data_IF_333522993834
#
_entry.id   IF_333522993834
#
_cell.length_a   1.000
_cell.length_b   1.000
_cell.length_c   1.000
_cell.angle_alpha   90.00
_cell.angle_beta   90.00
_cell.angle_gamma   90.00
#
_symmetry.space_group_name_H-M   'P 1'
#
loop_
_entity.id
_entity.type
_entity.pdbx_description
1 polymer ?
#
# COMPACT_ATOMS: atom_id res chain seq x y z
N UNK A 1 -5.76 -26.53 -10.44
CA UNK A 1 -5.62 -24.98 -11.06
C UNK A 1 -4.53 -24.66 -10.60
N UNK A 2 -3.82 -23.60 -11.34
CA UNK A 2 -2.61 -22.79 -11.56
C UNK A 2 -2.36 -22.71 -10.39
N UNK A 3 -0.41 -23.11 -9.94
CA UNK A 3 -0.66 -22.61 -7.97
C UNK A 3 0.52 -21.69 -8.37
N UNK A 4 0.40 -20.48 -7.78
CA UNK A 4 0.98 -19.29 -7.23
C UNK A 4 2.04 -19.50 -6.45
N UNK A 5 2.72 -18.59 -5.90
CA UNK A 5 3.90 -18.42 -5.15
C UNK A 5 4.20 -17.18 -4.27
N UNK A 6 3.94 -17.46 -2.62
CA UNK A 6 4.01 -16.46 -1.94
C UNK A 6 5.03 -16.90 -0.34
N UNK A 7 5.58 -15.67 -0.23
CA UNK A 7 6.03 -15.76 1.22
C UNK A 7 6.12 -15.22 2.29
N UNK A 8 5.63 -16.37 3.00
CA UNK A 8 4.72 -16.07 4.08
C UNK A 8 5.65 -16.32 5.66
N UNK A 9 4.94 -15.29 6.28
CA UNK A 9 6.10 -14.76 8.00
C UNK A 9 4.74 -15.42 8.64
N UNK A 10 5.35 -16.51 8.89
CA UNK A 10 4.48 -17.50 10.25
C UNK A 10 4.63 -16.99 11.60
N UNK A 11 5.44 -16.65 11.90
CA UNK A 11 5.85 -15.71 13.36
C UNK A 11 7.15 -14.95 12.89
N UNK A 12 7.84 -13.94 14.06
CA UNK A 12 9.00 -13.64 13.99
C UNK A 12 10.02 -14.54 13.67
N UNK A 13 11.05 -14.32 13.19
CA UNK A 13 12.02 -15.29 12.43
C UNK A 13 12.08 -16.15 11.48
N UNK A 14 10.30 -16.18 11.29
CA UNK A 14 10.22 -17.01 10.16
C UNK A 14 9.41 -16.71 9.30
N UNK A 15 10.32 -17.17 7.77
CA UNK A 15 9.41 -16.40 6.65
C UNK A 15 9.79 -17.78 5.66
N UNK A 16 8.80 -18.34 5.41
CA UNK A 16 8.54 -19.19 4.00
C UNK A 16 7.97 -18.97 2.92
N UNK A 17 8.77 -19.88 2.04
CA UNK A 17 8.20 -19.95 0.44
C UNK A 17 6.76 -20.93 0.54
N UNK A 18 5.83 -20.59 0.00
CA UNK A 18 4.27 -21.45 0.25
C UNK A 18 3.80 -21.24 -1.21
N UNK A 19 3.12 -22.11 -1.44
CA UNK A 19 2.24 -22.46 -3.04
C UNK A 19 0.54 -22.10 -2.52
N UNK A 20 -0.25 -21.49 -3.09
CA UNK A 20 -2.03 -21.42 -3.12
C UNK A 20 -2.19 -21.56 -4.60
N UNK A 21 -3.58 -21.53 -4.53
CA UNK A 21 -3.85 -21.81 -5.49
C UNK A 21 -4.40 -20.45 -6.17
N UNK A 22 -4.42 -20.21 -7.83
CA UNK A 22 -4.32 -18.38 -8.38
C UNK A 22 -5.37 -18.48 -7.83
N UNK A 23 -5.60 -17.72 -7.08
CA UNK A 23 -7.34 -16.81 -7.10
C UNK A 23 -7.69 -15.82 -8.37
N UNK A 24 -8.83 -15.76 -8.03
CA UNK A 24 -9.72 -15.05 -9.34
C UNK A 24 -10.10 -13.28 -8.88
N UNK A 25 -10.19 -12.61 -9.68
CA UNK A 25 -10.12 -10.97 -9.18
C UNK A 25 -11.78 -11.22 -8.16
N UNK A 26 -11.98 -10.57 -7.02
CA UNK A 26 -13.70 -10.12 -6.50
C UNK A 26 -14.40 -9.27 -7.44
N UNK A 27 -15.34 -9.62 -7.07
CA UNK A 27 -16.17 -8.96 -8.41
C UNK A 27 -16.15 -7.55 -7.75
N UNK A 28 -15.58 -6.96 -6.84
CA UNK A 28 -15.54 -5.64 -6.51
C UNK A 28 -14.06 -4.90 -6.95
N UNK A 29 -13.17 -5.97 -7.08
CA UNK A 29 -11.37 -5.51 -7.25
C UNK A 29 -11.21 -6.11 -8.27
N UNK A 30 -9.68 -6.13 -8.01
CA UNK A 30 -8.55 -7.18 -9.05
C UNK A 30 -7.72 -7.92 -8.23
N UNK A 31 -7.33 -8.54 -9.45
CA UNK A 31 -6.52 -9.48 -9.13
C UNK A 31 -5.00 -8.97 -9.69
N UNK A 32 -3.85 -8.72 -8.94
CA UNK A 32 -2.73 -7.72 -9.91
C UNK A 32 -1.54 -9.20 -9.55
N UNK A 33 -0.91 -8.98 -10.53
CA UNK A 33 0.38 -9.87 -10.79
C UNK A 33 1.25 -8.70 -10.59
N UNK A 34 1.80 -9.08 -9.31
CA UNK A 34 3.23 -8.08 -8.85
C UNK A 34 4.26 -8.24 -9.52
N UNK A 35 4.81 -6.87 -10.10
CA UNK A 35 6.37 -7.10 -10.68
C UNK A 35 7.01 -5.98 -9.72
N UNK A 36 7.17 -5.43 -8.75
CA UNK A 36 8.26 -5.35 -7.87
C UNK A 36 7.39 -4.71 -6.27
N UNK A 37 8.19 -4.92 -5.45
CA UNK A 37 7.48 -4.35 -4.07
C UNK A 37 8.82 -4.30 -3.11
N UNK A 38 8.61 -2.89 -2.20
CA UNK A 38 9.81 -2.41 -1.60
C UNK A 38 9.43 -3.29 -0.66
N UNK A 39 10.85 -3.16 0.64
CA UNK A 39 10.92 -4.04 2.29
C UNK A 39 10.79 -3.06 2.99
N UNK A 40 9.77 -2.53 3.55
CA UNK A 40 9.60 -2.02 4.28
C UNK A 40 10.75 -1.79 5.92
N UNK A 41 11.11 -1.06 6.38
CA UNK A 41 11.21 -1.01 7.85
C UNK A 41 10.18 -1.66 8.81
N UNK A 42 8.88 -1.65 8.04
CA UNK A 42 8.03 -2.31 8.94
C UNK A 42 7.85 -4.31 8.80
N UNK A 43 8.64 -4.22 7.94
CA UNK A 43 8.47 -5.75 7.60
C UNK A 43 9.91 -6.47 8.11
N UNK A 44 10.91 -5.70 8.07
CA UNK A 44 11.96 -5.87 9.22
C UNK A 44 11.17 -6.10 10.66
N UNK A 45 10.90 -4.46 11.25
CA UNK A 45 9.77 -5.15 12.55
C UNK A 45 9.34 -6.05 12.59
N UNK A 46 8.27 -6.68 11.82
CA UNK A 46 7.84 -7.68 12.32
C UNK A 46 8.49 -9.21 12.05
N UNK A 47 9.73 -9.30 11.20
CA UNK A 47 11.00 -10.16 11.31
C UNK A 47 11.16 -9.99 12.92
N UNK A 48 11.81 -9.18 13.12
CA UNK A 48 12.02 -8.93 14.51
C UNK A 48 11.19 -9.06 15.84
N UNK A 49 10.04 -9.25 15.35
CA UNK A 49 9.20 -9.60 16.77
C UNK A 49 8.48 -7.92 17.27
N UNK A 50 9.96 -6.86 16.49
CA UNK A 50 8.91 -5.45 16.94
C UNK A 50 7.52 -4.94 16.61
N UNK A 51 6.78 -5.93 15.62
CA UNK A 51 5.82 -5.23 15.63
C UNK A 51 4.56 -6.06 15.89
N UNK A 52 4.29 -5.98 17.25
CA UNK A 52 3.31 -6.90 18.52
C UNK A 52 1.68 -6.41 17.72
N UNK A 53 1.53 -5.82 17.17
CA UNK A 53 0.12 -5.29 16.50
C UNK A 53 0.58 -6.51 15.72
N UNK A 54 0.46 -6.71 15.07
CA UNK A 54 0.57 -7.98 13.67
C UNK A 54 0.02 -9.67 14.07
N UNK A 55 -1.02 -9.58 13.57
CA UNK A 55 -1.35 -10.95 13.50
C UNK A 55 -0.94 -12.27 12.69
N UNK A 56 0.04 -12.91 13.05
CA UNK A 56 0.22 -14.26 12.05
C UNK A 56 -0.72 -14.96 11.98
N UNK A 57 -0.54 -16.01 10.51
CA UNK A 57 0.45 -15.81 9.28
C UNK A 57 0.06 -14.59 8.78
N UNK A 58 1.07 -14.11 7.94
CA UNK A 58 0.91 -12.51 6.99
C UNK A 58 1.99 -12.82 5.76
N UNK A 59 1.31 -12.24 4.60
CA UNK A 59 2.30 -12.11 3.69
C UNK A 59 2.35 -10.92 3.70
N UNK A 60 3.91 -10.58 4.11
CA UNK A 60 4.49 -9.42 3.62
C UNK A 60 4.48 -8.04 2.75
N UNK A 61 5.04 -7.13 2.66
CA UNK A 61 5.37 -6.39 1.62
C UNK A 61 3.69 -5.53 1.32
N UNK A 62 3.94 -4.42 1.40
CA UNK A 62 2.94 -3.21 1.15
C UNK A 62 3.00 -1.58 -0.23
N UNK A 63 4.49 -1.93 0.01
CA UNK A 63 5.29 -0.85 -1.40
C UNK A 63 4.77 -1.73 -2.49
N UNK A 64 3.70 -1.97 -3.13
CA UNK A 64 3.90 -3.51 -4.79
C UNK A 64 3.03 -2.32 -5.53
N UNK A 65 3.88 -2.37 -6.63
CA UNK A 65 3.42 -2.69 -7.53
C UNK A 65 3.09 -3.71 -8.96
N UNK A 66 2.19 -3.87 -10.03
CA UNK A 66 1.88 -4.76 -10.39
C UNK A 66 0.98 -4.31 -11.70
N UNK A 67 1.21 -5.35 -12.56
CA UNK A 67 -0.09 -5.29 -14.22
C UNK A 67 -1.35 -5.68 -13.44
N UNK A 68 -2.61 -5.39 -14.09
CA UNK A 68 -3.91 -5.96 -13.71
C UNK A 68 -4.28 -6.60 -14.74
N UNK A 69 -4.25 -8.21 -13.60
CA UNK A 69 -4.40 -9.43 -14.38
C UNK A 69 -5.65 -9.62 -15.04
N UNK A 70 -6.18 -9.43 -13.84
CA UNK A 70 -7.91 -9.80 -14.25
C UNK A 70 -8.92 -8.80 -12.88
N UNK A 71 -9.63 -8.02 -13.65
CA UNK A 71 -11.02 -7.13 -13.29
C UNK A 71 -12.15 -7.53 -13.11
N UNK A 72 -12.36 -7.58 -11.99
CA UNK A 72 -14.15 -7.84 -11.60
C UNK A 72 -14.68 -6.69 -11.61
N UNK A 73 -16.08 -7.31 -12.21
CA UNK A 73 -16.88 -6.46 -13.29
C UNK A 73 -17.39 -5.42 -12.35
N UNK A 74 -17.52 -5.10 -11.28
CA UNK A 74 -17.92 -3.99 -10.08
C UNK A 74 -16.38 -3.32 -10.18
N UNK A 75 -15.78 -3.62 -10.64
CA UNK A 75 -14.15 -2.66 -10.13
C UNK A 75 -13.92 -1.70 -9.93
N UNK A 76 -14.17 -0.93 -11.62
CA UNK A 76 -14.35 1.10 -11.91
C UNK A 76 -15.27 1.29 -11.06
N UNK A 77 -16.66 0.90 -10.83
CA UNK A 77 -17.66 1.48 -9.71
C UNK A 77 -17.50 1.36 -8.19
N UNK A 78 -16.72 0.43 -7.64
CA UNK A 78 -15.71 0.76 -6.54
C UNK A 78 -14.75 0.81 -6.17
N UNK A 79 -13.63 0.99 -6.42
CA UNK A 79 -12.52 1.51 -6.50
C UNK A 79 -12.03 2.73 -6.60
N UNK A 80 -11.24 3.26 -6.25
CA UNK A 80 -10.73 4.54 -6.28
C UNK A 80 -9.43 4.79 -7.49
N UNK A 81 -9.83 5.23 -8.64
CA UNK A 81 -8.59 5.07 -9.44
C UNK A 81 -8.18 6.77 -9.65
N UNK A 82 -7.13 6.81 -9.73
CA UNK A 82 -6.35 7.76 -9.96
C UNK A 82 -5.86 7.21 -11.59
N UNK A 83 -5.76 8.20 -12.70
CA UNK A 83 -6.01 7.86 -14.04
C UNK A 83 -6.44 7.47 -14.87
N UNK A 84 -8.04 7.12 -14.36
CA UNK A 84 -9.38 6.99 -15.01
C UNK A 84 -9.34 5.02 -15.36
N UNK A 85 -10.97 5.19 -15.80
CA UNK A 85 -11.24 3.45 -15.98
C UNK A 85 -9.87 2.43 -15.73
N UNK A 86 -9.67 1.78 -14.97
CA UNK A 86 -8.72 0.26 -15.36
C UNK A 86 -9.15 -0.52 -15.65
N UNK A 87 -8.46 -1.21 -16.90
CA UNK A 87 -8.63 -2.38 -17.59
C UNK A 87 -7.36 -3.64 -17.69
N UNK A 88 -7.15 -4.64 -17.80
CA UNK A 88 -6.71 -5.74 -17.98
C UNK A 88 -5.32 -5.20 -18.64
N UNK A 89 -4.06 -5.47 -18.19
CA UNK A 89 -2.73 -4.85 -18.88
C UNK A 89 -2.43 -3.36 -18.36
N UNK A 90 -3.33 -3.01 -17.46
CA UNK A 90 -2.80 -1.78 -16.89
C UNK A 90 -2.03 -1.29 -15.46
N UNK A 91 -1.06 -0.83 -15.18
CA UNK A 91 0.08 -0.79 -14.56
C UNK A 91 -0.61 0.07 -13.55
N UNK A 92 0.04 -0.14 -12.75
CA UNK A 92 -0.38 0.50 -11.54
C UNK A 92 -0.13 0.00 -9.62
N UNK A 93 0.44 1.26 -8.93
CA UNK A 93 0.48 1.10 -7.73
C UNK A 93 -0.52 0.67 -6.81
N UNK A 94 -0.90 0.67 -5.83
CA UNK A 94 -1.91 0.62 -5.01
C UNK A 94 -1.81 0.95 -3.56
N UNK A 95 -2.68 1.93 -3.26
CA UNK A 95 -2.64 2.37 -1.60
C UNK A 95 -2.20 0.63 -0.47
N UNK A 96 -1.50 1.06 0.55
CA UNK A 96 -1.64 -0.31 1.70
C UNK A 96 -2.90 -0.46 2.35
N UNK A 97 -3.43 0.87 2.52
CA UNK A 97 -4.56 0.48 3.22
C UNK A 97 -6.17 0.36 2.02
N UNK A 98 -6.90 -0.88 2.48
CA UNK A 98 -7.30 -1.26 1.84
C UNK A 98 -8.87 -1.65 3.02
N UNK A 99 -9.82 -1.57 1.63
CA UNK A 99 -11.71 -1.95 2.57
C UNK A 99 -11.80 -1.51 3.71
N UNK A 100 -11.91 -0.32 3.29
CA UNK A 100 -12.36 1.01 4.85
C UNK A 100 -13.91 0.56 5.31
N UNK A 101 -13.77 0.18 6.00
CA UNK A 101 -15.61 -0.29 7.22
C UNK A 101 -16.86 -0.06 6.20
N UNK A 102 -16.49 1.86 5.42
CA UNK A 102 -17.32 2.31 5.37
C UNK A 102 -18.61 2.92 6.30
N UNK A 103 -18.59 2.53 7.33
CA UNK A 103 -19.85 2.79 8.66
C UNK A 103 -18.86 3.21 10.14
N UNK A 104 -17.68 3.29 10.27
CA UNK A 104 -16.96 3.97 11.10
C UNK A 104 -17.04 5.49 11.25
N UNK A 105 -17.05 6.00 12.24
CA UNK A 105 -16.62 7.64 12.51
C UNK A 105 -15.71 8.49 11.07
N UNK A 106 -15.04 7.50 10.80
CA UNK A 106 -13.86 8.36 9.95
C UNK A 106 -14.52 8.12 8.47
N UNK A 107 -14.98 6.64 8.33
CA UNK A 107 -15.47 6.50 7.05
C UNK A 107 -16.36 7.28 6.80
N UNK A 108 -17.55 8.14 8.00
CA UNK A 108 -18.69 8.90 7.19
C UNK A 108 -18.38 10.27 7.78
N UNK A 109 -17.52 10.51 8.04
CA UNK A 109 -16.83 11.76 8.35
C UNK A 109 -15.85 12.37 7.44
N UNK A 110 -14.34 11.18 7.08
CA UNK A 110 -13.28 11.33 6.36
C UNK A 110 -13.20 10.44 5.30
N UNK A 111 -14.31 9.90 4.37
CA UNK A 111 -14.14 9.07 3.55
C UNK A 111 -12.72 8.86 2.68
N UNK A 112 -12.00 10.00 2.61
CA UNK A 112 -10.86 10.76 1.74
C UNK A 112 -9.68 9.79 2.48
N UNK A 113 -9.82 9.67 3.49
CA UNK A 113 -8.72 8.98 4.75
C UNK A 113 -9.14 7.49 5.03
N UNK A 114 -8.98 6.67 4.43
CA UNK A 114 -9.15 5.37 4.64
C UNK A 114 -8.17 4.94 5.68
N UNK A 115 -6.75 5.03 5.95
CA UNK A 115 -6.21 4.91 7.04
C UNK A 115 -6.71 5.64 8.16
N UNK A 116 -7.52 6.34 8.02
CA UNK A 116 -7.86 6.31 9.29
C UNK A 116 -8.74 5.44 10.24
N UNK A 117 -9.36 4.62 8.83
CA UNK A 117 -10.69 3.40 9.72
C UNK A 117 -10.06 2.48 10.59
N UNK A 118 -10.70 2.38 11.83
CA UNK A 118 -9.87 1.41 12.56
C UNK A 118 -10.43 -0.05 12.43
N UNK A 119 -11.22 -0.08 11.36
CA UNK A 119 -11.32 -1.79 11.09
C UNK A 119 -10.80 -2.04 9.44
N UNK A 120 -10.00 -1.25 9.05
CA UNK A 120 -9.60 -1.03 7.46
C UNK A 120 -8.28 -2.73 7.15
N UNK A 121 -8.75 -2.91 6.14
CA UNK A 121 -7.55 -4.06 5.93
C UNK A 121 -5.97 -3.05 5.85
N UNK A 122 -5.13 -4.07 5.66
CA UNK A 122 -3.78 -2.94 5.49
C UNK A 122 -3.05 -4.41 4.47
N UNK A 123 -2.86 -4.08 3.31
CA UNK A 123 -1.87 -5.16 2.68
C UNK A 123 -0.35 -5.06 3.27
N UNK A 124 0.20 -6.47 3.50
CA UNK A 124 1.39 -6.81 3.89
C UNK A 124 1.49 -6.97 5.61
N UNK A 125 0.04 -7.09 6.09
CA UNK A 125 0.09 -6.82 7.27
C UNK A 125 -1.44 -7.73 7.69
N UNK A 126 -2.12 -8.02 7.36
CA UNK A 126 -3.78 -9.08 7.08
C UNK A 126 -3.18 -10.30 7.32
N UNK A 127 -3.70 -11.51 7.91
CA UNK A 127 -3.42 -12.15 8.33
C UNK A 127 -4.28 -12.97 6.92
N UNK A 128 -3.32 -13.69 6.59
CA UNK A 128 -3.34 -14.80 5.52
C UNK A 128 -4.15 -16.33 5.97
N UNK A 129 -4.63 -16.22 6.94
CA UNK A 129 -4.98 -18.03 6.92
C UNK A 129 -6.55 -18.18 6.35
N UNK A 130 -7.10 -17.05 6.31
CA UNK A 130 -8.31 -17.03 5.65
C UNK A 130 -8.48 -16.54 4.04
N UNK A 131 -9.28 -16.80 3.05
CA UNK A 131 -9.25 -16.46 1.72
C UNK A 131 -9.74 -14.71 1.83
N UNK A 132 -8.95 -13.60 1.48
CA UNK A 132 -8.59 -14.13 -0.25
C UNK A 132 -7.28 -14.67 0.06
N UNK A 133 -6.63 -15.06 0.84
CA UNK A 133 -5.26 -15.52 1.23
C UNK A 133 -4.08 -14.26 0.68
N UNK A 134 -3.79 -13.79 0.01
CA UNK A 134 -2.62 -13.36 -0.93
C UNK A 134 -3.37 -11.77 -1.06
N UNK A 135 -2.73 -11.46 0.30
CA UNK A 135 -3.20 -9.62 0.36
C UNK A 135 -1.85 -9.11 1.29
N UNK A 136 -0.76 -9.79 0.64
CA UNK A 136 0.91 -8.97 0.29
C UNK A 136 1.47 -8.91 -0.59
N UNK A 137 2.43 -7.75 -1.12
CA UNK A 137 2.76 -7.72 -2.12
C UNK A 137 4.52 -9.09 -2.44
N UNK A 138 5.08 -9.42 -1.10
CA UNK A 138 5.94 -10.60 -1.60
C UNK A 138 4.95 -11.97 -1.52
N UNK A 139 4.42 -11.42 -3.08
CA UNK A 139 3.75 -12.61 -3.67
C UNK A 139 4.04 -12.69 -5.32
N UNK A 140 3.47 -13.15 -6.16
CA UNK A 140 3.57 -13.29 -7.27
C UNK A 140 2.11 -12.80 -7.94
N UNK A 141 1.21 -12.77 -6.96
CA UNK A 141 -0.22 -12.27 -7.60
C UNK A 141 -0.65 -11.14 -5.73
N UNK A 142 -0.92 -10.04 -6.10
CA UNK A 142 -1.78 -9.87 -4.90
C UNK A 142 -3.35 -9.89 -5.36
N UNK A 143 -4.77 -10.18 -4.53
CA UNK A 143 -5.71 -9.77 -4.32
C UNK A 143 -6.29 -8.22 -3.71
N UNK A 144 -6.24 -7.28 -5.03
CA UNK A 144 -6.90 -6.04 -4.00
C UNK A 144 -8.19 -5.52 -4.49
N UNK A 145 -8.91 -5.33 -3.22
CA UNK A 145 -10.35 -5.67 -2.64
C UNK A 145 -10.84 -3.98 -3.43
N UNK A 146 -12.04 -4.47 -3.96
CA UNK A 146 -13.13 -2.73 -3.72
C UNK A 146 -12.56 -1.65 -2.68
N UNK A 147 -13.17 -0.31 -3.18
CA UNK A 147 -12.21 0.99 -1.98
C UNK A 147 -11.20 1.04 -2.14
N UNK A 148 -10.28 0.12 -2.35
CA UNK A 148 -8.95 0.79 -2.42
C UNK A 148 -8.43 1.75 -3.61
N UNK A 149 -7.57 2.47 -2.94
CA UNK A 149 -7.45 3.63 -3.89
C UNK A 149 -5.81 3.13 -5.06
N UNK A 150 -5.97 3.06 -6.36
CA UNK A 150 -4.89 2.66 -7.42
C UNK A 150 -4.60 3.94 -8.27
N UNK A 151 -3.50 3.56 -8.37
CA UNK A 151 -2.50 4.86 -9.31
C UNK A 151 -1.99 4.03 -10.50
N UNK A 152 -2.80 4.55 -11.57
CA UNK A 152 -2.18 4.34 -13.06
C UNK A 152 -0.35 4.61 -12.96
N UNK A 153 0.38 3.74 -13.18
CA UNK A 153 1.69 4.33 -13.25
C UNK A 153 2.09 4.74 -14.65
N UNK A 154 2.36 5.87 -15.03
CA UNK A 154 2.95 6.08 -16.50
C UNK A 154 4.27 5.22 -17.35
N UNK A 155 3.86 5.31 -18.46
CA UNK A 155 4.45 3.98 -19.20
C UNK A 155 5.98 4.30 -19.25
N UNK A 156 6.85 5.41 -18.99
CA UNK A 156 8.05 5.97 -18.82
C UNK A 156 8.59 6.16 -17.69
N UNK A 157 7.90 5.14 -16.01
CA UNK A 157 7.86 4.80 -14.96
C UNK A 157 8.62 3.51 -15.18
N UNK A 158 9.72 2.86 -15.00
CA UNK A 158 10.37 1.88 -14.18
C UNK A 158 9.00 1.13 -13.27
N UNK A 159 8.98 -0.46 -13.25
CA UNK A 159 8.18 -0.71 -11.71
C UNK A 159 9.46 -0.61 -10.77
N UNK A 160 10.43 -0.61 -10.40
CA UNK A 160 10.96 -0.35 -9.39
C UNK A 160 11.11 1.09 -8.80
N UNK A 161 10.77 2.07 -10.05
CA UNK A 161 10.88 3.65 -9.65
C UNK A 161 9.10 4.05 -8.84
N UNK A 162 8.18 2.68 -9.69
CA UNK A 162 7.10 3.04 -9.59
C UNK A 162 6.76 2.18 -7.64
N UNK A 163 7.41 1.37 -7.35
CA UNK A 163 7.40 0.83 -6.07
C UNK A 163 7.89 1.61 -4.94
N UNK A 164 8.16 3.00 -5.54
CA UNK A 164 8.33 4.42 -4.48
C UNK A 164 7.48 4.61 -4.09
N UNK A 165 6.37 4.59 -5.06
CA UNK A 165 5.05 5.58 -4.86
C UNK A 165 4.39 5.52 -3.85
N UNK A 166 4.53 4.27 -2.61
CA UNK A 166 4.02 4.57 -1.10
C UNK A 166 4.88 5.09 -0.28
N UNK A 167 6.28 5.02 -0.42
CA UNK A 167 6.80 5.31 0.60
C UNK A 167 7.29 7.09 0.51
N UNK A 168 7.05 7.43 -1.02
CA UNK A 168 6.59 8.69 -1.69
C UNK A 168 5.88 8.99 -0.76
N UNK A 169 4.86 8.86 -1.00
CA UNK A 169 3.64 9.39 0.17
C UNK A 169 3.31 9.50 1.23
N UNK A 170 4.54 9.05 2.12
CA UNK A 170 4.61 9.29 3.56
C UNK A 170 5.51 10.42 3.39
N UNK A 171 6.24 10.56 2.43
CA UNK A 171 7.16 11.66 2.14
C UNK A 171 6.68 12.91 2.30
N UNK A 172 5.89 12.59 1.52
CA UNK A 172 5.00 13.84 0.93
C UNK A 172 4.38 14.36 2.41
N UNK A 173 3.58 13.21 2.89
CA UNK A 173 2.60 13.94 4.08
C UNK A 173 3.93 13.96 5.20
N UNK A 174 5.07 13.93 5.32
CA UNK A 174 5.29 14.54 6.15
C UNK A 174 6.14 16.03 5.85
N UNK A 175 6.61 16.31 4.53
CA UNK A 175 6.67 17.86 4.24
C UNK A 175 4.83 18.25 4.41
N UNK A 176 4.07 17.86 4.38
CA UNK A 176 2.64 19.00 4.01
C UNK A 176 2.49 19.24 5.90
N UNK A 177 2.55 18.23 6.71
CA UNK A 177 2.99 18.39 8.01
C UNK A 177 3.58 19.57 8.38
N UNK A 178 4.77 19.45 7.70
CA UNK A 178 5.12 20.64 7.87
C UNK A 178 5.53 21.96 7.47
N UNK A 179 4.66 21.90 6.12
CA UNK A 179 4.01 23.36 5.94
C UNK A 179 2.94 23.71 6.43
N UNK A 180 1.77 22.69 7.41
CA UNK A 180 0.99 23.46 7.86
C UNK A 180 0.50 24.48 8.32
N UNK A 181 0.28 25.09 7.55
CA UNK A 181 -0.84 27.15 8.33
C UNK A 181 -1.24 27.11 8.99
N UNK A 182 -1.90 26.21 9.56
CA UNK A 182 -3.31 25.84 10.52
C UNK A 182 -2.97 26.46 12.28
N UNK A 183 -1.46 27.04 12.27
CA UNK A 183 -0.83 28.13 13.67
C UNK A 183 -1.45 29.21 13.24
N UNK A 184 -2.10 29.78 14.65
CA UNK A 184 -2.67 31.46 14.54
C UNK A 184 -1.08 32.50 14.31
N UNK A 185 -0.44 31.59 14.19
CA UNK A 185 1.19 33.02 14.43
C UNK A 185 1.89 32.93 12.85
N UNK A 186 1.62 33.75 12.34
CA UNK A 186 2.51 34.17 10.97
C UNK A 186 3.96 33.79 11.40
N UNK A 187 4.80 33.24 10.81
CA UNK A 187 5.49 32.96 11.14
C UNK A 187 6.25 31.67 11.66
N UNK A 188 5.50 30.80 12.14
CA UNK A 188 5.16 29.45 12.47
C UNK A 188 4.75 28.33 11.13
N UNK A 189 6.15 27.15 11.29
CA UNK A 189 6.06 26.39 10.28
C UNK A 189 6.82 26.56 9.15
N UNK A 190 6.93 25.23 8.05
CA UNK A 190 8.07 25.60 7.17
C UNK A 190 7.42 26.23 6.16
N UNK A 191 8.39 27.08 5.23
CA UNK A 191 7.76 27.57 3.85
C UNK A 191 9.09 28.96 3.66
N UNK A 192 8.75 29.88 2.57
CA UNK A 192 9.49 30.79 1.86
C UNK A 192 9.98 31.45 3.47
N UNK A 193 11.24 31.50 3.32
CA UNK A 193 12.28 32.13 4.01
C UNK A 193 12.57 31.21 4.91
N UNK A 194 12.53 30.06 4.81
CA UNK A 194 12.74 29.34 5.84
C UNK A 194 13.69 27.97 5.27
N UNK A 195 14.39 27.14 6.29
CA UNK A 195 15.60 26.36 6.29
C UNK A 195 14.89 25.09 6.60
N UNK A 196 15.20 23.85 5.87
CA UNK A 196 14.67 22.79 7.10
C UNK A 196 16.19 21.98 6.82
N UNK A 197 16.46 21.03 7.83
CA UNK A 197 17.34 19.67 7.72
C UNK A 197 16.48 18.19 8.13
N UNK A 198 16.75 17.86 6.79
CA UNK A 198 16.69 16.14 7.56
C UNK A 198 17.54 15.14 7.60
N UNK A 199 17.12 15.22 8.79
CA UNK A 199 18.15 14.34 9.76
C UNK A 199 17.82 12.42 9.35
N UNK A 200 18.87 11.84 8.53
CA UNK A 200 18.86 10.33 7.90
C UNK A 200 18.68 10.69 6.52
N UNK A 201 19.97 10.32 5.68
CA UNK A 201 20.28 10.22 4.23
C UNK A 201 19.75 9.01 3.82
N UNK A 202 18.59 7.66 3.91
CA UNK A 202 17.88 6.55 4.14
C UNK A 202 17.05 6.86 3.00
N UNK A 203 15.99 5.65 1.96
CA UNK A 203 15.22 5.86 1.08
C UNK A 203 14.46 7.20 1.25
N UNK A 204 13.78 7.50 2.62
CA UNK A 204 12.74 7.96 3.00
C UNK A 204 13.06 9.66 3.51
N UNK A 205 14.43 9.96 3.93
CA UNK A 205 15.08 11.31 3.94
C UNK A 205 14.93 11.86 2.56
N UNK A 206 15.78 10.58 1.53
CA UNK A 206 16.21 11.37 0.25
C UNK A 206 14.61 11.90 0.00
N UNK A 207 13.48 11.24 -0.44
CA UNK A 207 12.46 11.35 -0.97
C UNK A 207 11.67 12.89 -0.26
N UNK A 208 11.82 12.83 1.04
CA UNK A 208 11.48 13.94 2.02
C UNK A 208 12.19 14.98 1.70
N UNK A 209 13.72 14.95 0.71
CA UNK A 209 14.26 16.30 0.39
C UNK A 209 14.21 16.69 -1.11
N UNK A 210 13.24 15.29 -1.71
CA UNK A 210 12.72 15.34 -2.95
C UNK A 210 11.80 16.26 -3.00
N UNK A 211 10.84 15.92 -2.32
CA UNK A 211 9.37 16.39 -1.97
C UNK A 211 9.45 18.02 -2.12
#
# INVERSE_FOLDING_TARGET
MAKVKAMVMEKPGKLELREFEKPHAPEDGLLLKVKACGICGTDKHMMTGKATWVKFPVIPGHEFVGVVEELGPKANDTMNVIGGPLKVGDRIAVTPASKACGRCFYCLSMPHRPQLCSNRRVYGLANCENPPYLLGGFAEYVVVDGRSWAFKIPGNVSDEVASLTEPTSVAMRAVERALNPGEAFSGQGFGAGKSAMVIGAGPIGALVVAA
#
